data_IF_299348713521
#
_entry.id   IF_299348713521
#
_cell.length_a   1.000
_cell.length_b   1.000
_cell.length_c   1.000
_cell.angle_alpha   90.00
_cell.angle_beta   90.00
_cell.angle_gamma   90.00
#
_symmetry.space_group_name_H-M   'P 1'
#
loop_
_entity.id
_entity.type
_entity.pdbx_description
1 polymer ?
#
# COMPACT_ATOMS: atom_id res chain seq x y z
N UNK A 1 -38.65 -14.43 55.52
CA UNK A 1 -39.50 -12.85 54.95
C UNK A 1 -38.63 -12.85 54.03
N UNK A 2 -39.11 -12.08 52.61
CA UNK A 2 -40.32 -12.22 52.26
C UNK A 2 -40.76 -12.63 50.81
N UNK A 3 -41.86 -13.58 50.62
CA UNK A 3 -42.86 -13.43 49.65
C UNK A 3 -42.31 -13.67 48.48
N UNK A 4 -42.88 -14.40 47.50
CA UNK A 4 -43.30 -15.10 45.99
C UNK A 4 -44.09 -13.80 45.55
N UNK A 5 -44.25 -13.98 44.31
CA UNK A 5 -45.30 -13.25 44.08
C UNK A 5 -46.06 -14.01 43.27
N UNK A 6 -47.33 -14.03 44.45
CA UNK A 6 -48.53 -14.86 43.28
C UNK A 6 -49.04 -13.94 42.03
N UNK A 7 -48.84 -14.78 40.67
CA UNK A 7 -49.78 -14.12 39.57
C UNK A 7 -51.16 -14.51 39.86
N UNK A 8 -52.03 -14.25 39.35
CA UNK A 8 -53.22 -14.27 39.77
C UNK A 8 -53.81 -14.97 38.48
N UNK A 9 -54.16 -15.59 38.51
CA UNK A 9 -55.05 -16.37 37.28
C UNK A 9 -56.19 -15.81 37.13
N UNK A 10 -56.22 -14.90 35.88
CA UNK A 10 -57.76 -14.00 35.21
C UNK A 10 -58.14 -15.07 34.82
N UNK A 11 -58.97 -16.26 35.14
CA UNK A 11 -60.14 -16.97 33.82
C UNK A 11 -61.54 -16.11 33.75
N UNK A 12 -60.85 -15.14 32.20
CA UNK A 12 -61.86 -14.62 32.10
C UNK A 12 -62.36 -15.57 30.88
N UNK A 13 -63.72 -15.66 31.05
CA UNK A 13 -64.49 -16.70 29.92
C UNK A 13 -64.37 -15.78 28.36
N UNK A 14 -63.52 -16.79 27.81
CA UNK A 14 -63.09 -16.81 26.47
C UNK A 14 -64.94 -17.25 25.69
N UNK A 15 -66.09 -16.32 25.71
CA UNK A 15 -66.49 -16.28 24.31
C UNK A 15 -65.94 -16.91 23.29
N UNK A 16 -66.15 -18.53 23.18
CA UNK A 16 -65.56 -19.09 21.94
C UNK A 16 -65.93 -18.03 20.68
N UNK A 17 -65.37 -17.18 20.24
CA UNK A 17 -65.62 -16.51 19.23
C UNK A 17 -65.14 -17.32 18.37
N UNK A 18 -66.05 -17.14 17.20
CA UNK A 18 -65.73 -18.40 16.01
C UNK A 18 -65.02 -18.16 15.08
N UNK A 19 -63.44 -18.93 15.03
CA UNK A 19 -62.53 -18.79 14.16
C UNK A 19 -63.07 -18.54 12.74
N UNK A 20 -63.19 -17.31 12.38
CA UNK A 20 -63.00 -17.30 10.84
C UNK A 20 -61.65 -16.69 10.19
N UNK A 21 -61.90 -17.54 8.86
CA UNK A 21 -61.04 -17.45 8.13
C UNK A 21 -60.53 -16.04 7.28
N UNK A 22 -59.99 -15.26 7.32
CA UNK A 22 -59.50 -14.17 6.88
C UNK A 22 -60.06 -13.85 5.54
N UNK A 23 -59.98 -14.64 4.68
CA UNK A 23 -59.52 -14.81 3.55
C UNK A 23 -61.09 -15.25 2.55
N UNK A 24 -61.60 -16.61 3.06
CA UNK A 24 -62.60 -16.60 2.38
C UNK A 24 -64.09 -17.03 3.15
N UNK A 25 -63.73 -16.50 4.30
CA UNK A 25 -65.04 -16.29 5.34
C UNK A 25 -65.45 -17.57 5.93
N UNK A 26 -64.57 -18.80 5.80
CA UNK A 26 -65.11 -20.03 6.42
C UNK A 26 -65.12 -19.97 8.12
N UNK A 27 -66.08 -20.49 9.09
CA UNK A 27 -66.22 -20.42 9.99
C UNK A 27 -65.85 -21.71 10.71
N UNK A 28 -65.11 -21.64 11.98
CA UNK A 28 -65.18 -23.24 12.57
C UNK A 28 -66.76 -23.56 13.27
N UNK A 29 -67.42 -25.16 12.85
CA UNK A 29 -67.96 -25.02 13.28
C UNK A 29 -67.74 -26.46 15.03
N UNK A 30 -68.00 -25.50 16.08
CA UNK A 30 -68.12 -25.64 16.87
C UNK A 30 -69.22 -25.99 17.48
N UNK A 31 -69.38 -27.47 17.49
CA UNK A 31 -70.74 -28.17 18.15
C UNK A 31 -71.70 -27.09 18.56
N UNK A 32 -72.85 -26.69 17.48
CA UNK A 32 -74.17 -26.62 18.22
C UNK A 32 -75.05 -27.28 18.06
N UNK A 33 -75.70 -28.13 18.85
CA UNK A 33 -76.75 -29.19 18.77
C UNK A 33 -77.79 -28.90 17.67
N UNK A 34 -78.27 -30.07 17.18
CA UNK A 34 -78.98 -29.79 16.15
C UNK A 34 -80.08 -28.78 15.98
N UNK A 35 -80.54 -28.41 14.62
CA UNK A 35 -81.86 -27.49 14.32
C UNK A 35 -81.90 -26.70 13.38
N UNK A 36 -82.21 -26.84 11.88
CA UNK A 36 -82.56 -26.22 11.34
C UNK A 36 -81.88 -26.37 9.32
N UNK A 37 -82.48 -27.12 8.65
CA UNK A 37 -81.80 -26.92 7.37
C UNK A 37 -82.04 -25.76 6.25
N UNK A 38 -81.14 -25.45 5.87
CA UNK A 38 -80.93 -24.24 4.98
C UNK A 38 -80.19 -24.93 3.90
N UNK A 39 -79.94 -25.07 2.69
CA UNK A 39 -79.14 -25.22 2.25
C UNK A 39 -78.02 -24.68 1.32
N UNK A 40 -76.80 -23.73 2.19
CA UNK A 40 -75.78 -23.02 1.98
C UNK A 40 -74.57 -24.22 2.13
N UNK A 41 -73.58 -24.16 0.66
CA UNK A 41 -72.18 -25.47 0.61
C UNK A 41 -71.42 -24.72 1.44
N UNK A 42 -71.38 -24.18 2.73
CA UNK A 42 -70.42 -23.95 3.41
C UNK A 42 -69.68 -25.66 4.48
N UNK A 43 -68.44 -25.49 3.73
CA UNK A 43 -67.86 -26.80 4.22
C UNK A 43 -67.77 -26.76 5.66
N UNK A 44 -68.49 -27.36 6.41
CA UNK A 44 -68.34 -27.03 7.98
C UNK A 44 -66.94 -27.48 8.37
N UNK A 45 -65.87 -26.54 8.37
CA UNK A 45 -64.24 -27.20 8.72
C UNK A 45 -64.18 -27.12 10.81
N UNK A 46 -63.38 -27.83 11.08
CA UNK A 46 -62.72 -28.07 12.44
C UNK A 46 -61.85 -27.13 12.61
N UNK A 47 -62.28 -26.43 14.05
CA UNK A 47 -61.76 -25.90 14.70
C UNK A 47 -59.71 -26.30 14.67
N UNK A 48 -59.49 -27.19 15.02
CA UNK A 48 -58.28 -27.70 14.31
C UNK A 48 -57.44 -27.76 12.72
N UNK A 49 -58.10 -26.76 11.83
CA UNK A 49 -58.25 -26.71 10.75
C UNK A 49 -57.37 -25.15 10.31
N UNK A 50 -57.91 -24.45 11.52
CA UNK A 50 -57.20 -23.25 11.79
C UNK A 50 -55.90 -22.94 12.02
N UNK A 51 -54.90 -22.14 11.05
CA UNK A 51 -53.85 -21.71 11.84
C UNK A 51 -54.13 -20.03 12.22
N UNK A 52 -53.29 -19.73 13.26
CA UNK A 52 -53.53 -18.37 14.04
C UNK A 52 -52.21 -17.68 14.28
N UNK A 53 -52.06 -16.44 13.85
CA UNK A 53 -51.20 -15.58 14.62
C UNK A 53 -51.17 -15.18 15.65
N UNK A 54 -50.37 -14.51 16.21
CA UNK A 54 -49.85 -13.99 17.64
C UNK A 54 -51.05 -12.82 18.33
N UNK A 55 -51.58 -12.70 17.15
CA UNK A 55 -52.84 -11.44 17.89
C UNK A 55 -54.09 -11.92 17.04
N UNK A 56 -54.28 -13.21 17.38
CA UNK A 56 -55.73 -13.74 16.87
C UNK A 56 -56.32 -13.90 15.08
N UNK A 57 -55.45 -13.39 14.62
CA UNK A 57 -55.63 -13.58 12.91
C UNK A 57 -55.86 -14.96 12.47
N UNK A 58 -56.71 -15.59 12.02
CA UNK A 58 -56.79 -16.53 11.70
C UNK A 58 -57.12 -17.03 10.38
N UNK A 59 -56.85 -18.00 9.69
CA UNK A 59 -56.86 -18.41 8.30
C UNK A 59 -56.86 -19.91 8.24
N UNK A 60 -57.80 -20.43 7.16
CA UNK A 60 -57.82 -22.06 6.84
C UNK A 60 -57.04 -22.45 6.34
N UNK A 61 -56.70 -23.95 6.74
CA UNK A 61 -55.82 -24.66 5.87
C UNK A 61 -55.69 -24.19 4.75
N UNK A 62 -56.22 -24.33 3.78
CA UNK A 62 -56.36 -23.89 1.98
C UNK A 62 -55.70 -22.55 2.17
N UNK A 63 -56.06 -21.31 2.98
CA UNK A 63 -55.79 -20.30 2.60
C UNK A 63 -54.70 -19.63 2.80
N UNK A 64 -54.07 -20.51 4.19
CA UNK A 64 -52.43 -20.23 4.61
C UNK A 64 -51.63 -20.85 3.79
N UNK A 65 -52.16 -22.32 3.22
CA UNK A 65 -50.96 -23.23 2.48
C UNK A 65 -50.49 -22.37 1.08
N UNK A 66 -52.17 -21.91 0.47
CA UNK A 66 -51.98 -20.76 -0.51
C UNK A 66 -51.12 -19.58 -0.63
N UNK A 67 -50.87 -18.90 0.82
CA UNK A 67 -50.49 -17.57 1.27
C UNK A 67 -48.82 -17.57 1.48
N UNK A 68 -48.59 -19.08 1.84
CA UNK A 68 -47.33 -19.89 2.12
C UNK A 68 -46.76 -19.43 0.84
N UNK A 69 -47.40 -20.09 0.21
CA UNK A 69 -46.72 -20.07 -1.21
C UNK A 69 -46.44 -18.86 -2.60
N UNK A 70 -47.52 -17.87 -1.67
CA UNK A 70 -47.53 -17.08 -2.38
C UNK A 70 -46.30 -15.89 -2.53
N UNK A 71 -46.25 -16.17 -1.04
CA UNK A 71 -45.56 -15.17 -0.68
C UNK A 71 -43.78 -16.22 -0.70
N UNK A 72 -43.34 -17.09 -0.62
CA UNK A 72 -42.39 -17.84 -0.64
C UNK A 72 -41.97 -17.65 -1.96
N UNK A 73 -42.68 -17.88 -3.58
CA UNK A 73 -42.60 -17.66 -4.12
C UNK A 73 -42.19 -15.89 -4.90
N UNK A 74 -42.14 -15.05 -4.23
CA UNK A 74 -41.78 -13.44 -4.47
C UNK A 74 -40.18 -13.35 -5.37
N UNK A 75 -40.22 -12.75 -5.54
CA UNK A 75 -38.97 -11.86 -5.99
C UNK A 75 -37.64 -11.76 -4.80
N UNK A 76 -36.81 -12.01 -5.18
CA UNK A 76 -35.81 -12.52 -3.58
C UNK A 76 -35.41 -11.01 -3.51
N UNK A 77 -36.14 -9.80 -3.90
CA UNK A 77 -35.77 -8.54 -3.24
C UNK A 77 -36.74 -8.31 -1.85
N UNK A 78 -37.89 -9.06 -2.30
CA UNK A 78 -39.15 -9.09 -1.58
C UNK A 78 -38.91 -9.50 -0.41
N UNK A 79 -38.32 -10.92 -0.65
CA UNK A 79 -37.81 -11.83 0.43
C UNK A 79 -36.88 -11.83 0.97
N UNK A 80 -36.03 -10.97 0.98
CA UNK A 80 -34.99 -10.17 1.78
C UNK A 80 -35.37 -9.08 3.08
N UNK A 81 -36.42 -8.50 2.49
CA UNK A 81 -36.89 -7.67 3.35
C UNK A 81 -36.94 -8.50 4.38
N UNK A 82 -37.74 -9.69 4.36
CA UNK A 82 -38.56 -10.08 5.18
C UNK A 82 -37.81 -11.36 5.47
N UNK A 83 -36.28 -11.55 5.17
CA UNK A 83 -35.51 -12.59 5.50
C UNK A 83 -36.06 -14.16 5.06
N UNK A 84 -36.83 -14.08 4.40
CA UNK A 84 -37.49 -15.20 3.68
C UNK A 84 -38.57 -16.11 4.59
N UNK A 85 -39.24 -15.28 5.30
CA UNK A 85 -40.32 -15.25 6.40
C UNK A 85 -41.59 -15.03 6.17
N UNK A 86 -42.52 -15.96 6.69
CA UNK A 86 -43.92 -15.35 5.99
C UNK A 86 -44.91 -14.95 7.17
N UNK A 87 -45.36 -13.97 6.74
CA UNK A 87 -46.22 -12.61 7.94
C UNK A 87 -47.08 -13.66 8.10
N UNK A 88 -48.18 -12.95 8.56
CA UNK A 88 -49.66 -13.16 8.61
C UNK A 88 -50.36 -11.87 7.41
N UNK A 89 -51.43 -12.63 6.99
CA UNK A 89 -51.86 -11.61 5.43
C UNK A 89 -52.02 -10.55 6.31
N UNK A 90 -52.20 -9.78 7.28
CA UNK A 90 -52.48 -8.38 7.52
C UNK A 90 -51.54 -7.29 7.35
N UNK A 91 -49.94 -8.22 7.61
CA UNK A 91 -48.78 -7.99 7.74
C UNK A 91 -48.44 -7.17 6.34
N UNK A 92 -49.41 -7.41 5.58
CA UNK A 92 -49.27 -7.03 3.96
C UNK A 92 -49.23 -5.35 3.52
N UNK A 93 -48.64 -4.51 2.84
CA UNK A 93 -48.83 -3.21 3.12
C UNK A 93 -50.27 -2.76 1.99
N UNK A 94 -50.89 -3.44 2.16
CA UNK A 94 -52.30 -3.63 1.82
C UNK A 94 -53.77 -2.86 2.56
N UNK A 95 -52.98 -3.05 4.15
CA UNK A 95 -53.45 -3.01 5.27
C UNK A 95 -53.13 -1.69 6.24
N UNK A 96 -52.99 -0.45 5.39
CA UNK A 96 -52.30 0.52 5.71
C UNK A 96 -52.00 1.07 7.36
N UNK A 97 -53.51 0.91 7.84
CA UNK A 97 -54.31 1.60 8.91
C UNK A 97 -54.45 0.52 10.42
N UNK A 98 -54.40 -0.76 9.70
CA UNK A 98 -54.51 -1.83 10.95
C UNK A 98 -53.30 -2.82 10.39
N UNK A 99 -51.80 -3.13 10.35
CA UNK A 99 -51.25 -3.60 9.58
C UNK A 99 -50.88 -4.30 10.83
N UNK A 100 -50.84 -5.87 10.53
CA UNK A 100 -50.80 -7.03 11.93
C UNK A 100 -48.74 -7.04 12.31
N UNK A 101 -48.74 -6.82 13.48
CA UNK A 101 -47.32 -6.68 14.07
C UNK A 101 -46.51 -7.57 14.53
N UNK A 102 -47.50 -9.31 14.72
CA UNK A 102 -47.61 -10.67 14.92
C UNK A 102 -46.10 -10.90 14.40
N UNK A 103 -45.45 -11.63 14.95
CA UNK A 103 -44.16 -12.67 14.53
C UNK A 103 -44.57 -13.51 13.44
N UNK A 104 -43.37 -13.47 12.64
CA UNK A 104 -43.88 -14.29 11.66
C UNK A 104 -44.10 -16.08 12.33
N UNK A 105 -44.42 -16.57 10.97
CA UNK A 105 -45.10 -18.00 11.34
C UNK A 105 -44.04 -19.03 11.38
N UNK A 106 -43.39 -19.59 12.48
CA UNK A 106 -42.47 -20.59 12.75
C UNK A 106 -42.64 -21.74 11.63
N UNK A 107 -41.24 -22.23 11.35
CA UNK A 107 -41.02 -23.17 10.34
C UNK A 107 -41.42 -24.68 10.92
N UNK A 108 -41.96 -24.80 12.06
CA UNK A 108 -42.75 -25.96 12.13
C UNK A 108 -44.05 -25.75 12.39
N UNK A 109 -44.76 -24.54 12.55
CA UNK A 109 -46.43 -24.18 12.00
C UNK A 109 -46.49 -24.56 10.64
N UNK A 110 -45.68 -24.07 9.69
CA UNK A 110 -45.69 -24.19 7.98
C UNK A 110 -45.58 -25.53 7.92
N UNK A 111 -44.52 -26.36 8.26
CA UNK A 111 -44.06 -28.06 8.08
C UNK A 111 -45.42 -28.65 8.33
N UNK A 112 -46.01 -28.33 9.84
CA UNK A 112 -46.96 -28.91 10.23
C UNK A 112 -48.25 -28.97 9.07
N UNK A 113 -48.42 -27.67 8.48
CA UNK A 113 -50.10 -27.67 7.94
C UNK A 113 -49.87 -27.48 6.54
N UNK A 114 -49.07 -27.30 5.74
CA UNK A 114 -48.96 -26.93 4.38
C UNK A 114 -48.26 -28.51 3.60
N UNK A 115 -48.45 -28.53 2.41
CA UNK A 115 -48.10 -29.73 1.72
C UNK A 115 -46.67 -29.90 1.35
N UNK A 116 -46.28 -30.63 1.48
CA UNK A 116 -44.52 -30.83 0.77
C UNK A 116 -43.73 -29.61 -0.22
N UNK A 117 -45.01 -29.57 -1.26
CA UNK A 117 -44.41 -28.61 -2.31
C UNK A 117 -44.35 -27.42 -1.97
N UNK A 118 -45.43 -26.76 -0.71
CA UNK A 118 -45.43 -25.73 -0.56
C UNK A 118 -44.47 -25.53 0.70
N UNK A 119 -43.99 -26.37 1.73
CA UNK A 119 -43.24 -26.18 2.44
C UNK A 119 -41.53 -26.23 1.75
N UNK A 120 -41.63 -27.24 0.91
CA UNK A 120 -40.01 -26.93 -0.19
C UNK A 120 -40.19 -25.47 -0.44
N UNK A 121 -41.03 -24.76 -1.07
CA UNK A 121 -40.84 -23.92 -1.86
C UNK A 121 -40.81 -22.84 -0.84
N UNK A 122 -41.23 -22.51 0.52
CA UNK A 122 -40.77 -21.64 1.61
C UNK A 122 -39.30 -21.59 1.79
N UNK A 123 -38.84 -23.07 2.26
CA UNK A 123 -37.37 -23.35 2.39
C UNK A 123 -36.28 -22.69 1.41
N UNK A 124 -36.93 -23.03 0.51
CA UNK A 124 -35.80 -22.68 -1.34
C UNK A 124 -35.61 -21.17 -1.08
N UNK A 125 -37.08 -20.17 -0.69
CA UNK A 125 -37.14 -19.05 -0.50
C UNK A 125 -35.80 -18.67 0.72
N UNK A 126 -35.90 -19.45 1.79
CA UNK A 126 -35.03 -18.80 3.13
C UNK A 126 -33.68 -19.18 2.54
N UNK A 127 -33.39 -19.95 1.72
CA UNK A 127 -32.10 -20.54 1.00
C UNK A 127 -31.48 -19.63 0.40
N UNK A 128 -32.11 -19.31 -0.72
CA UNK A 128 -31.76 -18.52 -1.55
C UNK A 128 -31.63 -17.06 -1.03
N UNK A 129 -32.58 -16.69 0.47
CA UNK A 129 -32.19 -15.34 1.20
C UNK A 129 -30.56 -15.59 1.88
N UNK A 130 -30.53 -16.34 2.46
CA UNK A 130 -29.35 -16.88 2.45
C UNK A 130 -28.22 -16.98 2.12
N UNK A 131 -28.35 -17.34 0.87
CA UNK A 131 -27.16 -18.32 -0.29
C UNK A 131 -26.38 -16.70 -0.53
N UNK A 132 -27.55 -15.61 -0.83
CA UNK A 132 -27.03 -14.25 -1.48
C UNK A 132 -26.70 -13.28 -0.51
N UNK A 133 -26.84 -13.82 0.80
CA UNK A 133 -25.92 -12.97 2.04
C UNK A 133 -24.79 -13.34 2.14
N UNK A 134 -24.60 -14.86 2.50
CA UNK A 134 -23.04 -15.32 1.63
C UNK A 134 -22.69 -15.17 1.22
N UNK A 135 -23.00 -14.96 -0.08
CA UNK A 135 -21.95 -15.12 -1.12
C UNK A 135 -21.46 -13.43 -1.37
N UNK A 136 -22.69 -12.38 -0.70
CA UNK A 136 -22.39 -10.85 -0.23
C UNK A 136 -20.97 -10.68 0.52
N UNK A 137 -21.26 -11.16 1.88
CA UNK A 137 -20.10 -11.63 2.95
C UNK A 137 -19.24 -12.07 2.06
N UNK A 138 -18.97 -12.74 1.11
CA UNK A 138 -17.69 -13.91 0.82
C UNK A 138 -16.97 -13.12 -0.02
N UNK A 139 -17.88 -12.18 -0.72
CA UNK A 139 -17.41 -11.53 -1.88
C UNK A 139 -16.98 -10.27 -1.19
N UNK A 140 -17.06 -9.26 -0.51
CA UNK A 140 -16.53 -8.17 0.54
C UNK A 140 -15.60 -8.76 1.36
N UNK A 141 -14.75 -9.89 1.61
CA UNK A 141 -14.17 -10.59 2.25
C UNK A 141 -12.77 -11.13 0.99
N UNK A 142 -12.89 -11.42 -0.23
CA UNK A 142 -12.18 -11.46 -1.20
C UNK A 142 -11.61 -10.20 -1.89
N UNK A 143 -12.63 -9.00 -1.72
CA UNK A 143 -12.28 -8.04 -2.21
C UNK A 143 -11.62 -7.46 -1.31
N UNK A 144 -11.50 -7.31 0.06
CA UNK A 144 -10.25 -6.63 1.16
C UNK A 144 -9.28 -7.72 0.95
N UNK A 145 -9.43 -9.37 0.73
CA UNK A 145 -8.12 -9.44 0.69
C UNK A 145 -7.37 -9.40 -0.25
N UNK A 146 -8.02 -9.04 -1.33
CA UNK A 146 -7.29 -8.65 -2.86
C UNK A 146 -6.43 -7.48 -2.40
N UNK A 147 -7.30 -6.67 -1.83
CA UNK A 147 -6.78 -5.13 -1.56
C UNK A 147 -5.37 -5.24 -0.51
N UNK A 148 -5.72 -6.02 0.15
CA UNK A 148 -4.45 -6.35 1.52
C UNK A 148 -2.88 -6.53 0.27
N UNK A 149 -3.00 -7.81 -0.33
CA UNK A 149 -2.05 -8.50 -1.74
C UNK A 149 -1.71 -7.41 -2.66
N UNK A 150 -2.72 -6.60 -2.89
CA UNK A 150 -1.96 -5.44 -4.29
C UNK A 150 -1.23 -4.45 -3.34
N UNK A 151 -1.67 -4.23 -2.36
CA UNK A 151 -1.22 -3.15 -1.11
C UNK A 151 0.80 -3.91 -0.89
N UNK A 152 0.36 -4.82 -0.57
CA UNK A 152 1.77 -5.52 -0.32
C UNK A 152 2.89 -5.80 -1.02
N UNK A 153 2.02 -6.44 -2.59
CA UNK A 153 2.76 -6.57 -3.94
C UNK A 153 3.21 -5.24 -4.36
N UNK A 154 2.71 -4.28 -4.32
CA UNK A 154 3.14 -2.81 -4.96
C UNK A 154 4.39 -2.12 -3.90
N UNK A 155 4.43 -2.67 -2.56
CA UNK A 155 5.35 -2.17 -1.97
C UNK A 155 6.76 -2.80 -1.86
N UNK A 156 6.70 -4.26 -1.86
CA UNK A 156 7.61 -5.23 -2.77
C UNK A 156 8.49 -4.74 -3.90
N UNK A 157 7.58 -4.21 -5.05
CA UNK A 157 7.88 -3.99 -6.01
C UNK A 157 8.64 -2.53 -6.22
N UNK A 158 8.51 -1.96 -5.25
CA UNK A 158 8.93 -0.22 -5.25
C UNK A 158 10.22 -0.50 -4.88
N UNK A 159 10.48 -1.68 -3.24
CA UNK A 159 11.59 -1.90 -2.79
C UNK A 159 12.50 -2.55 -3.70
N UNK A 160 11.81 -3.58 -4.30
CA UNK A 160 12.89 -4.10 -5.55
C UNK A 160 13.50 -3.27 -6.47
N UNK A 161 12.78 -2.60 -7.09
CA UNK A 161 13.17 -1.08 -7.92
C UNK A 161 14.05 -0.33 -7.26
N UNK A 162 13.99 -0.07 -5.96
CA UNK A 162 14.92 0.73 -5.30
C UNK A 162 16.31 0.41 -5.18
N UNK A 163 15.94 -1.19 -4.89
CA UNK A 163 17.37 -2.03 -4.82
C UNK A 163 18.30 -2.35 -6.13
N UNK A 164 17.47 -2.20 -6.76
CA UNK A 164 18.31 -2.50 -8.24
C UNK A 164 18.78 -1.09 -8.32
N UNK A 165 18.00 -0.15 -8.91
CA UNK A 165 18.11 1.54 -8.86
C UNK A 165 19.95 1.63 -7.93
N UNK A 166 20.44 1.56 -6.93
CA UNK A 166 20.59 1.93 -6.13
C UNK A 166 22.51 1.02 -6.38
N UNK A 167 21.61 -0.50 -6.37
CA UNK A 167 23.06 -1.16 -7.15
C UNK A 167 23.18 -1.04 -8.58
N UNK A 168 22.49 -1.01 -9.19
CA UNK A 168 23.13 -0.65 -10.95
C UNK A 168 23.46 0.42 -11.07
N UNK A 169 22.86 1.38 -10.72
CA UNK A 169 23.35 2.96 -11.33
C UNK A 169 23.95 3.79 -10.24
N UNK A 170 24.27 3.06 -8.76
CA UNK A 170 24.77 3.84 -8.16
C UNK A 170 26.24 3.40 -7.39
N UNK A 171 25.94 1.91 -7.14
CA UNK A 171 26.95 1.21 -6.54
C UNK A 171 27.66 0.84 -7.19
N UNK A 172 27.49 0.33 -8.74
CA UNK A 172 28.21 -0.65 -9.81
C UNK A 172 28.98 0.78 -10.44
N UNK A 173 30.50 0.45 -10.29
CA UNK A 173 30.82 1.89 -11.32
C UNK A 173 30.74 1.30 -12.42
N UNK A 174 30.24 1.89 -13.37
CA UNK A 174 30.12 1.56 -15.03
C UNK A 174 29.98 2.90 -16.20
N UNK A 175 29.94 2.23 -17.28
CA UNK A 175 30.30 3.38 -18.32
C UNK A 175 28.88 4.69 -18.30
N UNK A 176 29.38 5.74 -18.60
CA UNK A 176 28.11 6.90 -18.00
C UNK A 176 27.30 7.01 -19.81
N UNK A 177 27.85 6.26 -21.17
CA UNK A 177 26.83 6.09 -21.95
C UNK A 177 26.10 5.21 -22.03
N UNK A 178 24.80 6.00 -22.31
CA UNK A 178 23.85 5.20 -21.50
C UNK A 178 23.62 4.08 -22.82
N UNK A 179 24.18 3.66 -23.91
CA UNK A 179 24.24 2.05 -25.09
C UNK A 179 24.89 1.78 -23.98
N UNK A 180 25.41 1.72 -23.80
CA UNK A 180 26.84 0.80 -23.47
C UNK A 180 26.41 -0.05 -22.05
N UNK A 181 26.61 1.07 -20.89
CA UNK A 181 25.98 0.58 -19.24
C UNK A 181 27.18 -0.32 -18.68
N UNK A 182 27.89 -0.85 -19.33
CA UNK A 182 28.93 -1.79 -19.32
C UNK A 182 29.72 -1.78 -17.66
N UNK A 183 29.76 -2.60 -17.15
CA UNK A 183 30.42 -2.56 -15.81
C UNK A 183 31.82 -2.56 -15.55
N UNK A 184 32.93 -1.55 -15.33
CA UNK A 184 34.05 -1.32 -14.69
C UNK A 184 34.75 -2.12 -13.75
N UNK A 185 35.58 -3.43 -14.43
CA UNK A 185 36.47 -3.92 -13.59
C UNK A 185 37.80 -3.91 -12.97
N UNK A 186 38.56 -3.44 -13.83
CA UNK A 186 40.14 -3.39 -13.95
C UNK A 186 40.20 -1.66 -13.59
N UNK A 187 41.58 -1.42 -12.31
CA UNK A 187 41.82 -0.31 -11.86
C UNK A 187 43.60 -0.16 -12.44
N UNK A 188 44.02 0.44 -13.48
CA UNK A 188 45.13 0.40 -13.66
C UNK A 188 46.17 1.64 -13.73
N UNK A 189 45.55 2.33 -12.75
CA UNK A 189 46.54 3.58 -11.92
C UNK A 189 46.06 4.90 -12.71
N UNK A 190 44.98 4.68 -13.40
CA UNK A 190 44.64 6.33 -13.97
C UNK A 190 43.51 6.58 -13.97
N UNK A 191 42.95 7.88 -13.21
CA UNK A 191 41.57 8.40 -13.49
C UNK A 191 40.91 8.73 -14.05
N UNK A 192 41.34 8.97 -15.52
CA UNK A 192 40.62 8.69 -16.92
C UNK A 192 40.26 7.30 -17.41
N UNK A 193 39.27 7.03 -16.92
CA UNK A 193 38.83 5.88 -17.29
C UNK A 193 38.48 5.19 -18.82
N UNK A 194 38.75 4.26 -19.07
CA UNK A 194 38.35 4.20 -20.75
C UNK A 194 37.18 2.68 -20.41
N UNK A 195 36.24 3.12 -21.42
CA UNK A 195 35.28 1.49 -21.63
C UNK A 195 35.59 0.51 -22.51
N UNK A 196 35.98 -0.69 -22.05
CA UNK A 196 36.54 -1.74 -22.89
C UNK A 196 35.48 -1.90 -24.10
N UNK A 197 34.11 -1.46 -24.29
CA UNK A 197 33.17 -2.29 -24.86
C UNK A 197 33.04 -0.59 -25.91
N UNK A 198 32.54 0.48 -25.60
CA UNK A 198 32.60 1.21 -26.28
C UNK A 198 33.98 2.63 -26.11
N UNK A 199 35.02 2.15 -25.90
CA UNK A 199 36.03 3.15 -26.05
C UNK A 199 35.68 4.62 -25.95
N UNK A 200 34.50 5.09 -24.94
CA UNK A 200 34.67 6.38 -24.19
C UNK A 200 35.35 6.44 -23.02
N UNK A 201 35.89 7.35 -23.12
CA UNK A 201 36.65 8.23 -22.08
C UNK A 201 35.85 8.64 -20.82
N UNK A 202 35.82 8.33 -19.59
CA UNK A 202 35.21 9.05 -18.55
C UNK A 202 36.18 9.08 -17.24
N UNK A 203 35.25 9.84 -16.04
CA UNK A 203 36.47 9.97 -15.01
C UNK A 203 35.94 9.25 -14.01
N UNK A 204 36.70 8.88 -13.48
CA UNK A 204 36.72 7.81 -11.77
C UNK A 204 35.95 8.63 -10.99
N UNK A 205 36.00 10.37 -10.67
CA UNK A 205 36.02 10.90 -9.48
C UNK A 205 34.16 11.06 -9.77
N UNK A 206 33.51 11.46 -11.16
CA UNK A 206 32.19 12.25 -11.29
C UNK A 206 31.80 11.46 -11.79
N UNK A 207 32.05 10.14 -12.64
CA UNK A 207 31.28 9.53 -13.47
C UNK A 207 30.41 10.13 -15.04
N UNK A 208 31.28 11.86 -15.50
CA UNK A 208 31.00 12.19 -16.26
C UNK A 208 31.67 11.76 -17.73
N UNK A 209 31.11 11.47 -17.84
CA UNK A 209 31.31 11.25 -19.84
C UNK A 209 31.76 12.07 -21.03
N UNK A 210 33.80 11.95 -21.35
CA UNK A 210 34.12 12.70 -21.85
C UNK A 210 34.46 12.94 -23.16
N UNK A 211 34.18 11.80 -23.44
CA UNK A 211 34.24 11.65 -24.89
C UNK A 211 35.66 10.38 -25.34
N UNK A 212 36.37 10.68 -25.88
CA UNK A 212 37.66 9.50 -25.78
C UNK A 212 38.65 10.29 -24.49
N UNK A 213 38.27 11.32 -24.50
CA UNK A 213 39.97 11.28 -23.18
C UNK A 213 39.32 12.32 -22.36
N UNK A 214 39.09 11.65 -20.32
CA UNK A 214 38.79 12.27 -19.57
C UNK A 214 39.81 13.20 -18.66
N UNK A 215 41.18 12.69 -19.53
CA UNK A 215 42.43 13.51 -18.74
C UNK A 215 42.33 15.06 -18.39
N UNK A 216 41.43 15.81 -19.62
CA UNK A 216 41.42 17.33 -19.25
C UNK A 216 40.58 17.70 -18.06
N UNK A 217 39.49 16.75 -18.20
CA UNK A 217 38.39 16.95 -17.09
C UNK A 217 38.83 17.10 -15.77
N UNK A 218 39.52 15.73 -15.00
CA UNK A 218 40.03 15.41 -14.07
C UNK A 218 40.87 16.35 -13.48
N UNK A 219 42.23 17.68 -14.68
CA UNK A 219 42.27 18.85 -14.09
C UNK A 219 41.32 20.04 -13.47
N UNK A 220 39.86 19.67 -13.77
CA UNK A 220 38.59 20.68 -13.69
C UNK A 220 38.08 20.21 -12.68
N UNK A 221 37.92 19.07 -12.38
CA UNK A 221 36.60 18.28 -11.80
C UNK A 221 36.94 18.85 -10.26
N UNK A 222 35.91 18.47 -9.74
CA UNK A 222 35.33 19.55 -8.02
C UNK A 222 36.08 18.23 -7.56
N UNK A 223 35.56 17.03 -7.45
CA UNK A 223 35.78 16.01 -6.41
C UNK A 223 37.35 15.22 -6.53
N UNK A 224 37.83 15.56 -8.08
CA UNK A 224 39.41 14.90 -7.83
C UNK A 224 39.70 16.38 -7.04
N UNK A 225 39.59 17.32 -6.77
CA UNK A 225 39.98 18.65 -6.20
C UNK A 225 39.92 18.34 -4.77
N UNK A 226 38.57 18.01 -3.75
CA UNK A 226 38.42 17.65 -2.67
C UNK A 226 38.92 16.07 -2.32
N UNK A 227 38.62 15.40 -3.46
CA UNK A 227 40.09 13.97 -2.77
C UNK A 227 41.24 14.30 -2.65
N UNK A 228 41.62 15.05 -3.65
CA UNK A 228 43.01 15.61 -3.52
C UNK A 228 43.38 15.91 -2.33
N UNK A 229 42.54 17.60 -1.83
CA UNK A 229 43.02 18.16 -0.46
C UNK A 229 42.53 17.07 0.95
N UNK A 230 41.59 16.63 0.79
CA UNK A 230 41.29 14.85 1.74
C UNK A 230 42.75 14.37 2.09
N UNK A 231 43.68 13.89 0.57
CA UNK A 231 44.66 12.93 0.77
C UNK A 231 45.91 13.77 1.50
N UNK A 232 45.69 15.29 1.09
CA UNK A 232 47.24 15.82 1.30
C UNK A 232 47.03 16.64 2.83
N UNK A 233 45.57 16.26 3.85
CA UNK A 233 45.50 16.55 4.86
C UNK A 233 45.97 15.10 5.80
N UNK A 234 45.56 13.68 5.17
CA UNK A 234 45.86 12.65 5.78
C UNK A 234 47.12 11.97 5.62
N UNK A 235 47.90 12.94 4.66
CA UNK A 235 49.66 12.07 4.11
C UNK A 235 50.58 12.82 5.13
N UNK A 236 50.39 14.00 6.21
CA UNK A 236 51.28 14.84 6.94
C UNK A 236 52.17 14.91 6.12
N UNK A 237 52.91 14.81 4.45
CA UNK A 237 53.90 14.68 3.60
C UNK A 237 53.06 15.22 2.51
N UNK A 238 53.91 15.82 1.80
CA UNK A 238 53.94 16.25 0.21
C UNK A 238 54.23 14.88 -0.26
N UNK A 239 53.27 14.05 -0.94
CA UNK A 239 53.55 13.54 -1.61
C UNK A 239 52.74 13.68 -3.04
N UNK A 240 54.25 14.67 -3.73
CA UNK A 240 54.00 14.64 -5.50
C UNK A 240 54.06 13.93 -5.89
N UNK A 241 52.94 13.12 -5.87
CA UNK A 241 52.23 12.29 -7.38
C UNK A 241 53.32 13.11 -8.89
N UNK A 242 54.40 12.30 -9.32
CA UNK A 242 54.25 12.38 -10.45
C UNK A 242 53.33 12.76 -11.62
N UNK A 243 52.71 14.05 -11.83
CA UNK A 243 52.05 13.84 -13.23
C UNK A 243 52.47 13.59 -14.25
N UNK A 244 53.67 13.40 -14.06
CA UNK A 244 54.29 13.10 -15.45
C UNK A 244 53.62 14.22 -17.04
N UNK A 245 53.52 15.64 -16.68
CA UNK A 245 52.83 16.27 -17.35
C UNK A 245 51.01 16.17 -17.70
N UNK A 246 50.02 15.59 -17.05
CA UNK A 246 48.86 15.54 -16.66
C UNK A 246 48.79 16.41 -15.49
N UNK A 247 47.17 16.42 -15.56
CA UNK A 247 46.55 17.40 -14.25
C UNK A 247 46.60 16.64 -13.54
N UNK A 248 47.03 17.40 -12.15
CA UNK A 248 47.14 16.83 -10.83
C UNK A 248 45.53 15.89 -10.71
N UNK A 249 46.08 14.99 -10.38
CA UNK A 249 44.64 13.97 -9.72
C UNK A 249 44.80 12.72 -10.69
N UNK A 250 45.28 13.27 -11.87
CA UNK A 250 45.39 12.19 -12.96
C UNK A 250 45.76 10.71 -12.70
N UNK A 251 46.59 10.53 -11.87
CA UNK A 251 47.19 9.25 -11.28
C UNK A 251 47.20 8.93 -10.13
N UNK A 252 46.12 7.70 -10.05
CA UNK A 252 46.55 7.23 -8.01
C UNK A 252 46.23 6.18 -8.16
N UNK A 253 46.66 5.84 -6.50
CA UNK A 253 46.73 4.48 -6.48
C UNK A 253 45.23 3.62 -5.69
N UNK A 254 45.44 2.08 -6.00
CA UNK A 254 43.83 1.83 -5.78
C UNK A 254 43.18 2.43 -4.64
N UNK A 255 44.09 2.77 -3.53
CA UNK A 255 43.37 3.07 -2.21
C UNK A 255 42.86 4.73 -2.77
N UNK A 256 43.02 5.45 -2.96
CA UNK A 256 42.50 6.75 -3.45
C UNK A 256 41.32 6.43 -4.28
N UNK A 257 41.51 5.66 -5.12
CA UNK A 257 40.19 5.13 -5.93
C UNK A 257 39.53 4.41 -5.26
N UNK A 258 39.45 3.51 -4.55
CA UNK A 258 38.11 2.96 -3.61
C UNK A 258 37.31 4.04 -2.32
N UNK A 259 38.68 5.06 -2.31
CA UNK A 259 37.92 6.09 -1.64
C UNK A 259 37.17 7.33 -2.21
N UNK A 260 37.45 7.28 -3.66
CA UNK A 260 36.93 8.39 -4.59
C UNK A 260 35.85 7.37 -4.96
N UNK A 261 35.60 6.01 -4.87
CA UNK A 261 34.57 5.59 -5.24
C UNK A 261 33.77 5.37 -4.03
N UNK A 262 34.07 5.56 -2.97
CA UNK A 262 33.15 5.58 -1.86
C UNK A 262 32.31 6.79 -1.33
N UNK A 263 33.32 7.92 -2.07
CA UNK A 263 32.72 9.31 -1.63
C UNK A 263 31.73 9.36 -3.03
N UNK A 264 31.88 8.89 -4.07
CA UNK A 264 30.28 8.86 -5.24
C UNK A 264 29.85 8.36 -5.07
N UNK A 265 29.68 7.09 -4.50
CA UNK A 265 28.98 5.96 -3.92
C UNK A 265 28.09 6.24 -2.52
N UNK A 266 28.50 7.72 -1.95
CA UNK A 266 27.59 8.16 -0.68
C UNK A 266 26.96 9.63 -0.84
N UNK A 267 27.55 10.25 -2.07
CA UNK A 267 26.75 11.33 -2.54
C UNK A 267 25.75 10.87 -3.58
N UNK A 268 25.85 10.15 -4.33
CA UNK A 268 24.61 9.74 -5.75
C UNK A 268 23.49 9.20 -4.59
N UNK A 269 23.88 8.21 -3.40
CA UNK A 269 22.33 7.60 -3.38
C UNK A 269 22.11 8.68 -1.79
N UNK A 270 22.71 9.65 -1.14
CA UNK A 270 22.55 11.01 -0.72
C UNK A 270 21.74 11.72 -1.61
N UNK A 271 21.94 11.68 -2.96
CA UNK A 271 21.07 12.51 -3.85
C UNK A 271 19.37 11.90 -4.11
N UNK A 272 19.87 10.80 -4.39
CA UNK A 272 18.34 9.42 -4.69
C UNK A 272 17.74 9.38 -3.88
N UNK A 273 18.33 9.37 -2.46
CA UNK A 273 17.30 9.32 -1.45
C UNK A 273 17.21 10.73 -0.33
N UNK A 274 17.35 11.52 -1.22
CA UNK A 274 16.43 12.80 -0.99
C UNK A 274 15.60 12.97 -0.25
N UNK A 275 14.38 12.74 -1.07
CA UNK A 275 13.08 12.69 -0.56
C UNK A 275 12.73 12.02 0.07
N UNK A 276 13.42 10.73 0.48
CA UNK A 276 12.71 9.71 0.88
C UNK A 276 12.65 9.39 2.70
N UNK A 277 11.32 9.26 3.44
CA UNK A 277 10.83 9.45 4.62
C UNK A 277 12.15 8.19 5.23
N UNK A 278 12.36 8.46 6.69
CA UNK A 278 13.48 7.42 7.61
C UNK A 278 13.16 5.80 7.94
N UNK A 279 11.88 5.78 7.11
CA UNK A 279 11.50 4.26 7.63
C UNK A 279 11.54 3.68 6.42
N UNK A 280 11.72 4.14 5.27
CA UNK A 280 11.71 3.93 3.78
C UNK A 280 13.54 3.54 3.93
N UNK A 281 13.95 4.78 3.85
CA UNK A 281 15.65 4.89 3.93
C UNK A 281 16.19 3.65 4.59
N UNK A 282 15.47 3.40 6.21
CA UNK A 282 16.09 1.80 7.15
C UNK A 282 15.84 0.69 6.58
N UNK A 283 14.38 0.72 5.89
CA UNK A 283 13.94 -0.57 4.81
C UNK A 283 14.44 -1.30 3.77
N UNK A 284 15.21 0.21 2.86
CA UNK A 284 16.44 -0.28 1.88
C UNK A 284 17.58 -0.66 1.91
N UNK A 285 17.77 0.62 3.50
CA UNK A 285 19.28 -0.16 3.89
C UNK A 285 19.65 -1.47 4.30
N UNK A 286 18.21 -1.95 4.97
CA UNK A 286 18.73 -3.34 5.49
C UNK A 286 18.56 -4.31 4.28
N UNK A 287 17.65 -3.60 3.43
CA UNK A 287 17.53 -4.95 1.68
C UNK A 287 18.84 -4.96 1.10
N UNK A 288 20.05 -3.91 1.49
CA UNK A 288 21.08 -4.06 0.58
C UNK A 288 22.37 -4.21 1.27
N UNK A 289 22.43 -4.28 2.43
CA UNK A 289 23.17 -4.36 3.68
C UNK A 289 24.42 -4.91 3.56
N UNK A 290 24.30 -6.36 2.61
CA UNK A 290 25.55 -7.29 2.00
C UNK A 290 26.09 -6.24 1.09
N UNK A 291 25.57 -6.10 0.25
CA UNK A 291 26.30 -5.06 -1.04
C UNK A 291 26.67 -3.96 -0.46
N UNK A 292 26.28 -2.95 0.40
CA UNK A 292 27.41 -2.02 1.16
C UNK A 292 27.92 -2.47 2.35
N UNK A 293 28.00 -3.93 2.41
CA UNK A 293 30.03 -4.15 3.36
C UNK A 293 30.65 -4.57 2.28
N UNK A 294 30.69 -5.32 1.28
CA UNK A 294 31.25 -5.62 0.19
C UNK A 294 32.30 -4.37 0.09
N UNK A 295 31.35 -3.19 0.02
CA UNK A 295 32.13 -1.90 -0.45
C UNK A 295 32.26 -0.76 0.65
N UNK A 296 32.30 -1.25 1.75
CA UNK A 296 32.89 -0.80 2.54
C UNK A 296 32.42 0.35 3.41
N UNK A 297 30.90 0.47 3.21
CA UNK A 297 30.00 1.31 3.38
C UNK A 297 29.25 0.98 4.60
N UNK A 298 28.72 1.56 5.22
CA UNK A 298 28.02 1.71 7.18
C UNK A 298 26.76 2.53 6.40
N UNK A 299 25.71 2.28 7.71
CA UNK A 299 24.23 2.96 7.26
C UNK A 299 24.15 4.23 7.64
N UNK A 300 25.31 4.83 8.91
CA UNK A 300 25.44 5.98 9.66
C UNK A 300 26.35 6.76 8.51
N UNK A 301 27.27 5.93 7.38
CA UNK A 301 27.63 6.69 6.17
C UNK A 301 26.76 7.47 5.69
N UNK A 302 25.76 6.62 4.99
CA UNK A 302 24.17 7.20 4.15
C UNK A 302 23.57 8.28 5.12
N UNK A 303 23.31 7.96 6.06
CA UNK A 303 22.65 8.90 7.01
C UNK A 303 23.43 10.44 7.31
N UNK A 304 24.95 10.28 7.36
CA UNK A 304 25.63 11.48 7.54
C UNK A 304 25.78 11.67 6.21
N UNK A 305 25.90 11.70 5.32
CA UNK A 305 25.72 12.03 3.65
C UNK A 305 24.78 12.54 3.27
N UNK A 306 23.68 12.14 3.67
CA UNK A 306 22.40 12.89 3.59
C UNK A 306 22.01 14.00 4.50
N UNK A 307 22.45 13.98 5.77
CA UNK A 307 22.36 14.97 6.26
C UNK A 307 23.50 16.30 5.90
N UNK A 308 24.62 15.80 5.60
CA UNK A 308 25.43 16.93 4.68
C UNK A 308 24.87 17.54 3.22
N UNK A 309 24.00 16.80 2.99
CA UNK A 309 23.35 16.82 1.43
C UNK A 309 22.18 18.25 1.97
N UNK A 310 21.33 18.09 2.86
CA UNK A 310 20.36 18.78 3.74
C UNK A 310 21.02 20.17 4.34
N UNK A 311 22.08 19.94 4.64
CA UNK A 311 22.32 21.48 5.49
C UNK A 311 24.65 20.84 4.91
N UNK A 312 24.24 21.94 4.05
CA UNK A 312 25.99 21.97 3.33
C UNK A 312 26.52 23.09 4.48
N UNK A 313 27.58 22.61 5.46
CA UNK A 313 28.56 23.24 6.19
C UNK A 313 28.97 24.33 5.11
N UNK A 314 28.88 26.08 6.09
CA UNK A 314 29.12 26.82 5.29
C UNK A 314 30.87 26.56 4.36
N UNK A 315 31.22 26.92 3.29
CA UNK A 315 32.68 26.99 2.95
C UNK A 315 33.95 27.28 3.49
N UNK A 316 34.70 27.30 4.62
CA UNK A 316 35.41 28.25 5.15
C UNK A 316 36.10 28.82 4.39
N UNK A 317 35.92 30.37 4.63
CA UNK A 317 36.46 31.52 4.04
C UNK A 317 37.91 31.39 3.43
N UNK A 318 38.02 31.53 2.06
CA UNK A 318 39.10 31.62 1.60
C UNK A 318 40.09 32.63 3.20
N UNK A 319 41.41 32.07 3.49
CA UNK A 319 42.70 32.77 4.63
C UNK A 319 42.68 34.10 3.71
N UNK A 320 42.95 34.93 4.28
CA UNK A 320 42.93 36.37 3.45
C UNK A 320 44.57 35.66 2.64
N UNK A 321 45.39 35.48 1.39
CA UNK A 321 46.63 35.96 1.14
C UNK A 321 47.35 36.17 1.50
N UNK A 322 48.38 35.23 1.81
CA UNK A 322 49.72 35.97 2.94
C UNK A 322 50.43 36.89 1.99
N UNK A 323 49.75 38.79 2.46
CA UNK A 323 50.69 40.06 1.94
C UNK A 323 51.37 39.92 1.15
N UNK A 324 51.61 39.92 -0.05
CA UNK A 324 52.72 39.71 -0.50
C UNK A 324 54.03 40.40 0.02
N UNK A 325 55.03 39.86 0.13
CA UNK A 325 56.26 40.20 0.68
C UNK A 325 56.55 41.71 -0.16
N UNK A 326 56.87 42.87 0.52
CA UNK A 326 57.23 44.18 -0.71
C UNK A 326 58.01 43.64 -1.68
N UNK A 327 57.72 44.18 -2.77
CA UNK A 327 59.11 44.29 -3.52
C UNK A 327 60.41 44.30 -3.23
N UNK A 328 61.70 43.65 -3.47
CA UNK A 328 62.48 43.78 -3.39
C UNK A 328 63.14 45.26 -3.90
N UNK A 329 63.66 46.21 -2.75
CA UNK A 329 64.10 47.28 -3.36
C UNK A 329 65.31 47.47 -4.32
N UNK A 330 64.41 48.36 -5.41
CA UNK A 330 65.69 48.59 -6.39
C UNK A 330 67.08 48.53 -6.49
N UNK A 331 67.39 47.74 -6.74
CA UNK A 331 69.27 47.58 -7.15
C UNK A 331 69.42 48.83 -7.78
N UNK A 332 70.89 49.85 -6.74
CA UNK A 332 70.96 50.80 -7.44
C UNK A 332 71.97 50.73 -9.13
N UNK A 333 71.67 51.36 -9.99
CA UNK A 333 72.33 51.67 -11.49
C UNK A 333 73.67 51.03 -11.26
N UNK A 334 74.32 50.26 -11.74
CA UNK A 334 75.64 49.88 -11.95
C UNK A 334 76.49 51.15 -12.84
N UNK A 335 77.68 51.58 -12.14
CA UNK A 335 78.40 52.80 -12.81
C UNK A 335 79.15 52.31 -14.13
N UNK A 336 78.18 53.21 -15.34
CA UNK A 336 79.08 52.82 -16.40
C UNK A 336 80.42 53.33 -16.56
N UNK A 337 81.60 52.34 -16.77
CA UNK A 337 82.64 52.36 -17.00
C UNK A 337 82.85 53.49 -18.48
N UNK A 338 83.39 54.52 -18.42
CA UNK A 338 83.45 54.78 -19.92
C UNK A 338 84.65 54.07 -20.75
N UNK A 339 84.98 53.66 -22.34
CA UNK A 339 86.38 52.69 -22.75
C UNK A 339 86.85 53.79 -22.56
N UNK A 340 88.08 53.14 -22.47
CA UNK A 340 90.08 53.87 -22.62
C UNK A 340 90.11 54.33 -24.56
N UNK A 341 90.17 55.34 -24.38
CA UNK A 341 91.12 55.88 -25.59
C UNK A 341 92.33 55.33 -26.24
N UNK A 342 92.35 54.80 -27.46
CA UNK A 342 93.51 54.25 -27.97
C UNK A 342 94.34 55.48 -28.33
N UNK A 343 95.54 54.82 -28.28
CA UNK A 343 96.68 55.88 -28.89
C UNK A 343 97.34 55.94 -30.38
N UNK A 344 97.73 57.34 -30.44
CA UNK A 344 97.51 56.72 -32.23
C UNK A 344 99.19 56.48 -32.33
N UNK A 345 99.70 56.14 -33.59
CA UNK A 345 100.59 55.42 -33.83
C UNK A 345 102.25 55.80 -33.57
#
# INVERSE_FOLDING_TARGET
>A
VARRPTSTMARGAAVAAALECLVCGDVADDARDGGGGGASTSTSLSASQFVSCANGHALCETCFSTHVMTESTKAIADLKVRKGEVFCVRASEAFKDAKCDAKCFGARVIAARCDDATFTAYQSARDKVKEEDLVKSAEEKILKERERLEKETAAETKLREAREHVIEEIFTLRCPNELCKQAFVDFSGCMALTCSRCRTGFCAYCLKHCGHDAHAHIGHCNLAKEMMELEKKKAKSNVALTNRGHPPGTFANFSIFTASQRLRRLRDFAAYAKDWDDAWLTTVLDSIEVEMRDLQLTKDDVLSARKELANPKPKPKPKPAPRAAAPPRAAAPRRVVPPRAAAPP
#
